data_IF_474173916598
#
_entry.id   IF_474173916598
#
_cell.length_a   1.000
_cell.length_b   1.000
_cell.length_c   1.000
_cell.angle_alpha   90.00
_cell.angle_beta   90.00
_cell.angle_gamma   90.00
#
_symmetry.space_group_name_H-M   'P 1'
#
loop_
_entity.id
_entity.type
_entity.pdbx_description
1 polymer ?
#
# COMPACT_ATOMS: atom_id res chain seq x y z
N UNK A 1 -13.61 3.00 -40.52
CA UNK A 1 -14.70 1.87 -39.30
C UNK A 1 -13.17 2.13 -38.67
N UNK A 2 -13.51 2.61 -37.24
CA UNK A 2 -13.02 2.81 -36.26
C UNK A 2 -12.94 1.61 -35.30
N UNK A 3 -11.50 1.00 -34.97
CA UNK A 3 -11.13 0.00 -34.06
C UNK A 3 -12.32 0.06 -32.80
N UNK A 4 -13.00 -1.25 -32.85
CA UNK A 4 -14.07 -1.39 -31.76
C UNK A 4 -13.24 -0.97 -30.09
N UNK A 5 -13.23 -0.11 -29.10
CA UNK A 5 -13.13 -0.02 -27.93
C UNK A 5 -12.76 -1.75 -27.70
N UNK A 6 -12.23 -2.70 -27.66
CA UNK A 6 -12.46 -3.70 -26.28
C UNK A 6 -12.97 -3.34 -25.27
N UNK A 7 -14.40 -3.65 -25.07
CA UNK A 7 -14.78 -3.97 -23.58
C UNK A 7 -13.74 -4.77 -23.28
N UNK A 8 -13.62 -4.23 -21.83
CA UNK A 8 -12.88 -5.16 -20.87
C UNK A 8 -13.45 -5.87 -20.31
N UNK A 9 -13.50 -7.05 -21.23
CA UNK A 9 -14.15 -8.53 -21.62
C UNK A 9 -13.23 -9.33 -20.79
N UNK A 10 -13.31 -10.07 -19.57
CA UNK A 10 -13.56 -11.36 -19.02
C UNK A 10 -11.92 -12.06 -19.20
N UNK A 11 -11.26 -11.30 -19.53
CA UNK A 11 -10.05 -12.22 -20.23
C UNK A 11 -9.11 -12.40 -18.84
N UNK A 12 -9.54 -11.62 -17.41
CA UNK A 12 -8.68 -11.68 -16.14
C UNK A 12 -9.09 -13.04 -15.32
N UNK A 13 -10.22 -13.53 -15.53
CA UNK A 13 -10.90 -14.30 -14.35
C UNK A 13 -10.35 -16.20 -14.64
N UNK A 14 -9.81 -16.42 -15.54
CA UNK A 14 -10.02 -17.82 -15.89
C UNK A 14 -8.32 -17.64 -14.87
N UNK A 15 -7.37 -16.54 -15.14
CA UNK A 15 -6.18 -16.72 -14.53
C UNK A 15 -6.05 -16.35 -12.95
N UNK A 16 -6.69 -16.04 -12.32
CA UNK A 16 -7.17 -15.25 -11.05
C UNK A 16 -7.36 -16.60 -10.03
N UNK A 17 -5.64 -16.40 -9.42
CA UNK A 17 -6.31 -17.37 -8.15
C UNK A 17 -7.39 -17.42 -7.18
N UNK A 18 -8.28 -18.44 -6.95
CA UNK A 18 -9.78 -18.38 -6.42
C UNK A 18 -9.60 -18.13 -5.04
N UNK A 19 -10.52 -17.04 -4.60
CA UNK A 19 -10.36 -16.37 -3.58
C UNK A 19 -10.28 -17.70 -2.31
N UNK A 20 -10.98 -18.72 -2.29
CA UNK A 20 -10.91 -19.74 -1.62
C UNK A 20 -9.43 -20.22 -1.44
N UNK A 21 -9.04 -20.16 -2.36
CA UNK A 21 -7.24 -20.45 -2.09
C UNK A 21 -6.63 -19.60 -1.24
N UNK A 22 -6.42 -18.37 -1.50
CA UNK A 22 -6.46 -17.00 -1.07
C UNK A 22 -6.43 -16.93 0.37
N UNK A 23 -7.95 -17.23 0.53
CA UNK A 23 -7.70 -17.50 1.83
C UNK A 23 -7.83 -18.60 2.99
N UNK A 24 -7.41 -19.51 2.10
CA UNK A 24 -6.82 -21.03 2.95
C UNK A 24 -5.30 -20.69 3.39
N UNK A 25 -4.80 -19.92 2.49
CA UNK A 25 -3.00 -19.77 2.44
C UNK A 25 -2.95 -19.05 3.75
N UNK A 26 -3.84 -17.82 3.83
CA UNK A 26 -4.03 -16.61 4.88
C UNK A 26 -4.30 -17.24 5.94
N UNK A 27 -5.56 -18.25 6.23
CA UNK A 27 -6.03 -18.49 7.80
C UNK A 27 -5.00 -19.80 7.52
N UNK A 28 -4.12 -20.54 7.15
CA UNK A 28 -3.03 -21.51 7.30
C UNK A 28 -1.94 -20.62 7.92
N UNK A 29 -1.17 -19.22 7.51
CA UNK A 29 -0.84 -18.50 8.11
C UNK A 29 -1.05 -18.13 9.58
N UNK A 30 -2.38 -17.78 9.54
CA UNK A 30 -2.97 -17.26 10.84
C UNK A 30 -2.81 -18.52 11.91
N UNK A 31 -3.01 -19.63 11.82
CA UNK A 31 -2.82 -21.21 12.54
C UNK A 31 -1.47 -21.21 12.88
N UNK A 32 -0.22 -21.04 11.58
CA UNK A 32 1.45 -21.34 12.20
C UNK A 32 1.67 -20.11 12.99
N UNK A 33 1.28 -19.38 13.01
CA UNK A 33 2.56 -17.99 13.33
C UNK A 33 1.49 -17.97 14.72
N UNK A 34 2.62 -18.20 15.88
CA UNK A 34 1.68 -18.85 16.95
C UNK A 34 3.16 -17.52 18.33
N UNK A 35 4.33 -17.51 17.46
CA UNK A 35 5.61 -16.42 18.04
C UNK A 35 4.84 -15.32 18.33
N UNK A 36 5.36 -14.23 18.68
CA UNK A 36 5.55 -12.85 18.98
C UNK A 36 6.73 -12.27 18.17
N UNK A 37 6.74 -11.04 17.24
CA UNK A 37 7.56 -10.25 16.60
C UNK A 37 8.38 -9.13 17.22
N UNK A 38 7.65 -8.23 17.22
CA UNK A 38 7.98 -6.72 17.43
C UNK A 38 6.64 -6.18 18.67
N UNK A 39 7.33 -5.53 19.67
CA UNK A 39 6.43 -4.67 20.55
C UNK A 39 5.40 -3.89 20.03
N UNK A 40 5.35 -3.33 19.45
CA UNK A 40 4.31 -2.60 18.41
C UNK A 40 3.06 -3.31 18.16
N UNK A 41 3.56 -4.64 18.68
CA UNK A 41 2.20 -5.35 17.73
C UNK A 41 1.07 -5.38 19.20
N UNK A 42 2.06 -5.53 20.13
CA UNK A 42 0.74 -5.12 21.46
C UNK A 42 0.89 -3.72 21.98
N UNK A 43 1.73 -3.04 21.98
CA UNK A 43 1.95 -1.96 23.17
C UNK A 43 1.91 -0.98 21.83
N UNK A 44 1.44 -0.53 20.73
CA UNK A 44 1.38 0.11 19.73
C UNK A 44 -0.45 -0.29 19.09
N UNK A 45 -0.88 -0.92 19.53
CA UNK A 45 -2.42 -1.52 19.21
C UNK A 45 -3.27 -1.99 20.04
N UNK A 46 -3.11 -3.20 20.49
CA UNK A 46 -3.64 -4.34 21.54
C UNK A 46 -3.85 -3.72 22.59
N UNK A 47 -2.72 -3.21 23.76
CA UNK A 47 -2.77 -2.60 24.56
C UNK A 47 -3.35 -1.40 24.84
N UNK A 48 -3.39 -0.28 23.54
CA UNK A 48 -3.95 0.94 23.90
C UNK A 48 -5.86 0.68 23.58
N UNK A 49 -6.44 -0.04 22.79
CA UNK A 49 -7.13 -0.23 22.46
C UNK A 49 -8.02 -1.17 23.57
N UNK A 50 -7.24 -1.87 24.41
CA UNK A 50 -7.72 -2.69 25.86
C UNK A 50 -7.49 -1.25 26.67
N UNK A 51 -7.12 -0.67 27.10
CA UNK A 51 -6.82 0.72 27.55
C UNK A 51 -7.95 1.22 27.65
N UNK A 52 -8.39 1.68 26.20
CA UNK A 52 -9.78 2.75 25.79
C UNK A 52 -11.32 2.25 26.48
N UNK A 53 -10.94 0.72 26.23
CA UNK A 53 -12.39 -0.31 26.97
C UNK A 53 -12.49 -0.12 27.93
N UNK A 54 -11.43 -1.03 28.81
CA UNK A 54 -11.55 -1.59 29.85
C UNK A 54 -10.99 -0.49 30.97
N UNK A 55 -9.78 0.75 30.50
CA UNK A 55 -9.96 1.48 31.53
C UNK A 55 -8.59 1.10 32.36
N UNK A 56 -7.84 0.28 32.16
CA UNK A 56 -6.67 -0.19 32.69
C UNK A 56 -5.57 -0.67 31.40
N UNK A 57 -4.59 -0.36 31.93
CA UNK A 57 -3.41 -0.78 30.86
C UNK A 57 -2.19 -0.20 30.81
N UNK A 58 -1.03 -0.13 29.92
CA UNK A 58 -0.11 0.65 29.72
C UNK A 58 -0.20 1.44 28.22
N UNK A 59 -0.27 3.03 28.70
CA UNK A 59 0.00 3.56 27.55
C UNK A 59 1.48 4.39 27.20
N UNK A 60 1.83 3.82 25.76
CA UNK A 60 3.66 4.03 26.08
C UNK A 60 3.44 5.72 25.61
N UNK A 61 4.74 6.08 26.17
CA UNK A 61 5.01 7.56 25.66
C UNK A 61 4.37 8.27 24.14
N UNK A 62 4.21 7.47 23.34
CA UNK A 62 4.28 7.93 21.80
C UNK A 62 2.90 8.13 22.32
N UNK A 63 1.77 7.68 23.57
CA UNK A 63 0.38 8.01 22.89
C UNK A 63 0.03 8.79 24.25
N UNK A 64 1.01 9.18 25.00
CA UNK A 64 1.29 10.31 25.70
C UNK A 64 1.09 11.56 25.14
N UNK A 65 2.43 11.55 24.09
CA UNK A 65 2.55 13.23 23.35
C UNK A 65 1.80 12.77 22.23
N UNK A 66 0.80 11.80 21.83
CA UNK A 66 0.02 12.12 20.94
C UNK A 66 0.68 12.07 19.89
N UNK A 67 2.12 11.29 19.53
CA UNK A 67 2.16 11.46 17.86
C UNK A 67 1.74 9.89 17.02
N UNK A 68 0.80 9.25 17.27
CA UNK A 68 0.43 8.14 16.86
C UNK A 68 -1.44 7.97 16.70
N UNK A 69 -1.80 7.89 15.48
CA UNK A 69 -3.36 8.34 15.25
C UNK A 69 -3.61 7.06 16.11
N UNK A 70 -5.05 7.57 16.52
CA UNK A 70 -5.96 6.73 16.97
C UNK A 70 -7.29 5.51 16.17
N UNK A 71 -6.94 6.26 15.12
CA UNK A 71 -8.18 5.96 13.97
C UNK A 71 -7.88 3.81 13.61
N UNK A 72 -6.66 3.96 13.66
CA UNK A 72 -6.21 2.45 13.60
C UNK A 72 -6.77 1.63 14.60
N UNK A 73 -6.56 1.92 16.05
CA UNK A 73 -6.80 1.18 17.69
C UNK A 73 -8.15 1.06 17.35
N UNK A 74 -9.07 2.73 17.66
CA UNK A 74 -10.35 2.43 17.64
C UNK A 74 -11.00 1.79 16.94
N UNK A 75 -10.49 0.51 15.48
CA UNK A 75 -11.09 -0.06 15.13
C UNK A 75 -10.65 -1.56 15.60
N UNK A 76 -10.05 -1.35 16.71
CA UNK A 76 -9.53 -3.22 17.45
C UNK A 76 -10.26 -2.57 19.09
N UNK A 77 -10.82 -1.24 19.46
CA UNK A 77 -11.38 -0.83 20.45
C UNK A 77 -12.45 -1.15 20.16
N UNK A 78 -12.98 -1.13 19.16
CA UNK A 78 -14.21 -1.16 18.95
C UNK A 78 -14.78 -2.96 18.54
N UNK A 79 -13.95 -3.50 18.63
CA UNK A 79 -14.32 -5.22 18.22
C UNK A 79 -14.11 -5.61 20.38
N UNK A 80 -13.13 -4.86 20.89
CA UNK A 80 -13.26 -5.32 22.09
C UNK A 80 -14.48 -4.85 23.33
N UNK A 81 -15.16 -3.53 22.17
CA UNK A 81 -16.45 -3.31 23.41
C UNK A 81 -17.25 -4.02 22.84
N UNK A 82 -16.91 -4.40 21.45
CA UNK A 82 -18.29 -5.08 21.47
C UNK A 82 -18.22 -7.03 21.42
N UNK A 83 -16.89 -7.22 22.10
CA UNK A 83 -16.89 -8.69 23.10
C UNK A 83 -17.34 -8.17 24.66
N UNK A 84 -16.99 -6.47 25.10
CA UNK A 84 -17.46 -6.46 26.51
C UNK A 84 -19.10 -6.55 26.45
N UNK A 85 -19.89 -6.03 25.76
CA UNK A 85 -21.18 -6.23 25.75
C UNK A 85 -21.56 -7.65 25.60
N UNK A 86 -21.49 -8.61 24.64
CA UNK A 86 -21.78 -9.79 24.85
C UNK A 86 -21.36 -10.36 25.97
N UNK A 87 -20.23 -9.95 26.34
CA UNK A 87 -19.68 -10.70 27.81
C UNK A 87 -19.16 -12.12 27.28
N UNK A 88 -18.13 -12.18 25.98
CA UNK A 88 -17.31 -12.64 25.53
C UNK A 88 -16.03 -12.27 25.62
N UNK A 89 -15.55 -11.17 26.76
CA UNK A 89 -13.91 -10.45 26.71
C UNK A 89 -12.73 -11.63 27.28
N UNK A 90 -13.07 -12.99 26.81
CA UNK A 90 -11.90 -13.86 27.07
C UNK A 90 -10.79 -13.96 26.39
N UNK A 91 -9.52 -13.86 27.29
CA UNK A 91 -8.50 -13.27 26.62
C UNK A 91 -7.84 -14.04 25.32
N UNK A 92 -8.54 -15.34 25.10
CA UNK A 92 -7.88 -16.16 23.34
C UNK A 92 -8.73 -15.09 22.85
N UNK A 93 -9.73 -14.62 22.92
CA UNK A 93 -10.54 -13.79 21.96
C UNK A 93 -10.22 -12.23 21.31
N UNK A 94 -9.71 -11.91 22.76
CA UNK A 94 -9.41 -10.42 22.65
C UNK A 94 -7.94 -10.59 21.91
N UNK A 95 -7.32 -11.89 21.86
CA UNK A 95 -5.90 -11.93 20.72
C UNK A 95 -6.24 -12.56 19.59
N UNK A 96 -7.60 -13.41 19.76
CA UNK A 96 -7.17 -13.87 18.53
C UNK A 96 -8.25 -13.03 17.03
N UNK A 97 -9.46 -12.33 17.92
CA UNK A 97 -10.09 -11.36 17.08
C UNK A 97 -9.68 -10.80 16.15
N UNK A 98 -8.81 -9.49 17.11
CA UNK A 98 -8.03 -8.29 15.54
C UNK A 98 -7.12 -8.86 15.11
N UNK A 99 -6.58 -10.21 15.00
CA UNK A 99 -5.48 -11.11 13.92
C UNK A 99 -6.03 -11.35 12.93
N UNK A 100 -7.62 -12.18 13.49
CA UNK A 100 -8.42 -12.48 12.00
C UNK A 100 -9.09 -11.66 11.45
N UNK A 101 -9.02 -10.62 11.41
CA UNK A 101 -9.89 -9.42 11.15
C UNK A 101 -8.28 -8.85 9.95
N UNK A 102 -7.27 -8.65 10.68
CA UNK A 102 -6.55 -8.27 10.14
C UNK A 102 -5.92 -9.30 9.10
N UNK A 103 -6.21 -10.39 9.26
CA UNK A 103 -5.99 -11.55 8.06
C UNK A 103 -6.52 -11.20 6.76
N UNK A 104 -8.04 -10.88 7.61
CA UNK A 104 -8.93 -10.74 6.54
C UNK A 104 -8.82 -9.65 5.55
N UNK A 105 -8.02 -8.80 6.37
CA UNK A 105 -8.14 -7.41 5.61
C UNK A 105 -6.76 -7.57 4.59
N UNK A 106 -5.79 -8.84 4.99
CA UNK A 106 -4.74 -9.02 4.09
C UNK A 106 -5.10 -9.94 2.94
N UNK A 107 -6.50 -10.69 3.20
CA UNK A 107 -6.83 -11.28 2.14
C UNK A 107 -7.20 -10.30 1.39
N UNK A 108 -8.26 -9.88 1.52
CA UNK A 108 -8.81 -8.22 1.00
C UNK A 108 -7.67 -7.76 -0.43
N UNK A 109 -6.66 -7.51 0.55
CA UNK A 109 -5.06 -6.77 -0.13
C UNK A 109 -4.57 -8.00 -1.49
N UNK A 110 -4.27 -8.72 -1.11
CA UNK A 110 -3.88 -10.28 -1.58
C UNK A 110 -4.95 -10.06 -2.95
N UNK A 111 -5.75 -10.44 -3.17
CA UNK A 111 -7.26 -10.36 -3.94
C UNK A 111 -6.93 -9.00 -5.32
N UNK A 112 -7.13 -8.10 -4.74
CA UNK A 112 -6.87 -6.66 -5.33
C UNK A 112 -4.93 -6.24 -5.45
N UNK A 113 -3.97 -6.99 -5.07
CA UNK A 113 -2.54 -7.16 -5.35
C UNK A 113 -2.86 -8.01 -6.52
N UNK A 114 -3.20 -9.08 -6.72
CA UNK A 114 -3.26 -10.32 -7.47
C UNK A 114 -4.19 -9.50 -8.98
N UNK A 115 -5.27 -9.23 -8.77
CA UNK A 115 -6.12 -8.19 -9.87
C UNK A 115 -4.64 -7.32 -10.47
N UNK A 116 -4.54 -6.50 -9.66
CA UNK A 116 -3.65 -5.26 -10.18
C UNK A 116 -2.50 -5.80 -10.68
N UNK A 117 -1.88 -7.33 -10.58
CA UNK A 117 -0.72 -7.80 -11.53
C UNK A 117 -1.51 -8.25 -12.74
N UNK A 118 -2.48 -8.96 -12.80
CA UNK A 118 -3.17 -9.87 -13.92
C UNK A 118 -3.48 -8.48 -14.82
N UNK A 119 -3.78 -7.10 -14.54
CA UNK A 119 -3.52 -5.74 -15.36
C UNK A 119 -2.47 -5.28 -15.61
N UNK A 120 -0.96 -5.74 -14.97
CA UNK A 120 0.44 -5.07 -15.93
C UNK A 120 0.95 -6.16 -16.64
N UNK A 121 0.46 -7.36 -16.22
CA UNK A 121 1.61 -8.17 -16.42
C UNK A 121 1.02 -9.49 -17.84
N UNK A 122 1.65 -9.99 -18.29
CA UNK A 122 1.05 -11.43 -19.02
C UNK A 122 0.60 -12.82 -18.25
N UNK A 123 -0.28 -13.26 -18.40
CA UNK A 123 -1.01 -14.77 -17.86
C UNK A 123 0.15 -14.97 -17.07
N UNK A 124 1.30 -15.76 -17.68
CA UNK A 124 2.27 -16.34 -16.73
C UNK A 124 2.52 -15.54 -15.86
N UNK A 125 2.95 -14.98 -16.10
CA UNK A 125 3.90 -13.87 -15.52
C UNK A 125 3.08 -13.14 -14.10
N UNK A 126 1.66 -12.92 -14.49
CA UNK A 126 0.92 -12.79 -13.42
C UNK A 126 0.60 -13.80 -12.12
N UNK A 127 0.46 -14.89 -13.03
CA UNK A 127 0.06 -16.50 -12.00
C UNK A 127 1.49 -16.61 -10.55
N UNK A 128 2.65 -16.82 -11.82
CA UNK A 128 3.80 -17.14 -10.80
C UNK A 128 3.84 -15.51 -10.07
N UNK A 129 3.89 -14.19 -10.08
CA UNK A 129 3.93 -13.32 -8.83
C UNK A 129 3.21 -13.53 -8.38
N UNK A 130 2.12 -13.40 -8.45
CA UNK A 130 0.44 -13.55 -7.31
C UNK A 130 1.52 -15.33 -6.38
N UNK A 131 1.86 -16.19 -6.97
CA UNK A 131 2.45 -17.27 -5.75
C UNK A 131 3.22 -16.86 -4.93
N UNK A 132 4.32 -16.51 -5.84
CA UNK A 132 5.40 -15.68 -5.34
C UNK A 132 5.27 -14.66 -4.28
N UNK A 133 3.98 -13.66 -4.28
CA UNK A 133 3.64 -12.82 -3.31
C UNK A 133 2.92 -13.99 -2.12
N UNK A 134 2.45 -14.81 -2.84
CA UNK A 134 1.30 -15.47 -1.88
C UNK A 134 2.62 -16.43 -0.38
N UNK A 135 3.68 -16.70 -1.26
CA UNK A 135 4.63 -17.77 -0.71
C UNK A 135 5.42 -16.87 0.43
N UNK A 136 5.54 -15.72 0.13
CA UNK A 136 6.21 -14.94 0.96
C UNK A 136 6.83 -15.17 2.40
N UNK A 137 7.66 -15.32 2.97
CA UNK A 137 7.85 -15.83 4.10
C UNK A 137 7.49 -14.59 5.55
N UNK A 138 7.85 -13.48 5.07
CA UNK A 138 7.43 -12.06 5.74
C UNK A 138 6.00 -11.82 5.81
N UNK A 139 5.53 -11.86 4.56
CA UNK A 139 4.21 -11.64 4.42
C UNK A 139 3.42 -12.67 5.20
N UNK A 140 4.06 -13.66 5.28
CA UNK A 140 3.18 -15.38 5.92
C UNK A 140 3.11 -14.61 7.22
N UNK A 141 4.23 -14.12 8.21
CA UNK A 141 4.72 -14.05 9.17
C UNK A 141 4.03 -12.90 9.87
N UNK A 142 3.80 -11.88 8.77
CA UNK A 142 3.39 -10.28 8.93
C UNK A 142 1.63 -9.88 9.11
N UNK A 143 1.36 -10.80 7.94
CA UNK A 143 -0.07 -10.89 7.35
C UNK A 143 -1.33 -10.81 8.52
N UNK A 144 -0.88 -11.33 9.75
CA UNK A 144 -2.21 -11.93 10.84
C UNK A 144 -1.65 -11.25 12.06
N UNK A 145 -0.53 -10.73 12.20
CA UNK A 145 0.27 -9.06 13.44
C UNK A 145 -0.58 -8.29 12.95
N UNK A 146 -1.07 -7.52 13.71
CA UNK A 146 -1.77 -6.32 14.53
C UNK A 146 -0.77 -4.88 13.94
N UNK A 147 -0.30 -5.31 13.11
CA UNK A 147 0.98 -3.93 12.34
C UNK A 147 0.33 -2.89 11.73
N UNK A 148 0.66 -1.93 12.12
CA UNK A 148 -0.23 -0.87 11.26
C UNK A 148 0.87 -0.95 9.89
N UNK A 149 2.14 -0.93 9.91
CA UNK A 149 2.52 -1.39 8.35
C UNK A 149 1.72 -2.32 7.98
N UNK A 150 1.73 -3.76 8.07
CA UNK A 150 0.55 -4.35 7.48
C UNK A 150 -0.71 -4.09 7.00
N UNK A 151 -1.42 -3.07 7.43
CA UNK A 151 -2.57 -2.32 7.03
C UNK A 151 -2.08 -1.38 6.06
N UNK A 152 -0.65 -0.35 5.79
CA UNK A 152 -0.42 0.37 5.15
C UNK A 152 0.00 0.02 3.84
N UNK A 153 0.56 -1.54 3.83
CA UNK A 153 0.89 -2.02 2.67
C UNK A 153 -0.51 -2.77 2.24
N UNK A 154 -1.19 -3.11 2.86
CA UNK A 154 -2.85 -4.03 2.58
C UNK A 154 -3.37 -2.53 1.47
N UNK A 155 -3.57 -1.29 2.18
CA UNK A 155 -4.17 -0.50 1.66
C UNK A 155 -3.37 0.07 0.52
N UNK A 156 -2.01 -0.07 0.65
CA UNK A 156 -1.15 0.20 -0.69
C UNK A 156 -1.88 -0.55 -1.88
N UNK A 157 -1.82 -2.20 -1.87
CA UNK A 157 -2.26 -3.05 -2.72
C UNK A 157 -3.24 -2.84 -3.36
N UNK A 158 -4.74 -2.42 -2.53
CA UNK A 158 -6.09 -2.23 -3.09
C UNK A 158 -6.04 -0.65 -3.49
N UNK A 159 -5.14 0.21 -3.14
CA UNK A 159 -4.90 1.85 -4.08
C UNK A 159 -3.61 1.42 -5.11
N UNK A 160 -3.19 0.76 -5.48
CA UNK A 160 -2.25 0.23 -6.47
C UNK A 160 -3.41 -0.28 -7.86
N UNK A 161 -4.37 -0.71 -7.06
CA UNK A 161 -5.09 -1.88 -8.37
C UNK A 161 -6.06 -0.25 -9.03
N UNK A 162 -7.12 0.36 -7.36
CA UNK A 162 -7.59 1.71 -8.42
C UNK A 162 -6.78 2.73 -8.93
N UNK A 163 -5.28 2.84 -8.98
CA UNK A 163 -4.59 3.84 -9.66
C UNK A 163 -4.96 3.76 -11.25
N UNK A 164 -5.10 4.85 -11.71
CA UNK A 164 -5.63 5.13 -13.28
C UNK A 164 -4.37 5.05 -13.88
N UNK A 165 -3.72 3.44 -13.83
CA UNK A 165 -2.48 3.16 -14.94
C UNK A 165 -2.60 3.62 -16.24
N UNK A 166 -1.75 4.70 -17.29
CA UNK A 166 -2.25 4.33 -18.61
C UNK A 166 -2.56 3.56 -19.43
N UNK A 167 -1.80 2.06 -19.18
CA UNK A 167 -2.14 1.38 -19.97
C UNK A 167 -3.48 0.55 -20.10
N UNK A 168 -4.31 0.93 -18.81
CA UNK A 168 -5.63 -0.05 -18.77
C UNK A 168 -6.90 1.01 -19.27
N UNK A 169 -6.74 2.38 -19.99
CA UNK A 169 -7.47 3.46 -20.35
C UNK A 169 -8.57 3.48 -19.12
N UNK A 170 -7.80 3.38 -17.87
CA UNK A 170 -9.33 3.63 -16.87
C UNK A 170 -9.04 5.54 -17.07
N UNK A 171 -10.48 5.89 -16.06
CA UNK A 171 -10.95 7.32 -16.05
C UNK A 171 -9.98 7.42 -14.69
N UNK A 172 -10.07 9.03 -14.55
CA UNK A 172 -9.42 9.13 -13.05
C UNK A 172 -10.08 9.18 -11.78
N UNK A 173 -10.02 7.69 -11.43
CA UNK A 173 -11.38 7.56 -9.86
C UNK A 173 -11.04 8.58 -8.95
N UNK A 174 -11.42 8.50 -7.62
CA UNK A 174 -10.84 9.15 -6.73
C UNK A 174 -10.79 8.46 -5.52
N UNK A 175 -11.67 7.03 -5.64
CA UNK A 175 -11.40 5.73 -4.56
C UNK A 175 -9.86 5.62 -4.06
N UNK A 176 -8.56 5.56 -5.28
CA UNK A 176 -7.64 5.42 -4.50
C UNK A 176 -6.78 6.65 -4.06
N UNK A 177 -7.62 8.02 -3.93
CA UNK A 177 -6.94 9.29 -3.26
C UNK A 177 -7.66 8.95 -1.86
N UNK A 178 -8.81 8.20 -1.36
CA UNK A 178 -9.03 7.70 -0.08
C UNK A 178 -8.91 7.17 0.75
N UNK A 179 -8.43 6.20 -0.14
CA UNK A 179 -7.26 5.09 0.14
C UNK A 179 -6.00 5.56 0.96
N UNK A 180 -5.42 6.14 -0.23
CA UNK A 180 -4.15 6.95 0.08
C UNK A 180 -3.91 7.84 1.30
N UNK A 181 -5.13 8.47 1.01
CA UNK A 181 -5.63 9.86 2.19
C UNK A 181 -5.30 9.43 3.60
N UNK A 182 -5.98 7.58 3.90
CA UNK A 182 -6.42 7.29 4.87
C UNK A 182 -4.78 6.77 5.37
N UNK A 183 -4.06 5.76 4.46
CA UNK A 183 -2.97 5.66 4.42
C UNK A 183 -1.93 6.98 5.51
N UNK A 184 -1.76 7.53 4.59
CA UNK A 184 -1.10 8.95 4.88
C UNK A 184 -0.80 9.25 6.06
N UNK A 185 -2.57 9.38 6.45
CA UNK A 185 -3.07 10.14 7.74
C UNK A 185 -2.63 8.77 8.90
N UNK A 186 -2.67 7.97 8.83
CA UNK A 186 -2.55 6.47 9.70
C UNK A 186 -0.76 6.16 9.62
N UNK A 187 -0.05 6.19 8.28
CA UNK A 187 1.35 6.42 8.44
C UNK A 187 1.75 7.74 7.60
N UNK A 188 2.54 8.63 8.32
CA UNK A 188 3.29 9.53 7.17
C UNK A 188 3.69 9.35 6.16
N UNK A 189 4.70 8.31 6.72
CA UNK A 189 5.86 7.80 5.97
C UNK A 189 5.35 7.16 4.54
N UNK A 190 3.98 6.66 4.38
CA UNK A 190 3.37 6.58 2.98
C UNK A 190 3.48 7.20 2.03
N UNK A 191 3.36 8.87 2.34
CA UNK A 191 3.79 9.99 1.81
C UNK A 191 4.96 10.22 0.67
N UNK A 192 5.93 9.17 1.10
CA UNK A 192 7.02 9.19 0.20
C UNK A 192 7.18 8.14 -1.12
N UNK A 193 6.20 7.36 -0.83
CA UNK A 193 5.35 6.17 -1.77
C UNK A 193 4.67 6.43 -2.83
N UNK A 194 3.34 7.72 -2.25
CA UNK A 194 2.45 8.11 -2.75
C UNK A 194 3.12 9.40 -3.55
N UNK A 195 3.28 10.51 -3.12
CA UNK A 195 4.12 11.69 -3.44
C UNK A 195 4.33 11.46 -5.10
N UNK A 196 5.03 10.73 -5.51
CA UNK A 196 5.33 10.97 -6.77
C UNK A 196 4.47 10.10 -7.61
N UNK A 197 3.72 9.10 -7.36
CA UNK A 197 2.69 9.00 -8.40
C UNK A 197 1.23 9.71 -8.08
N UNK A 198 0.98 10.33 -7.28
CA UNK A 198 -0.16 11.44 -7.15
C UNK A 198 0.44 12.75 -8.16
N UNK A 199 1.65 12.73 -8.19
CA UNK A 199 2.14 14.06 -8.61
C UNK A 199 2.23 13.20 -10.41
N UNK A 200 2.54 12.53 -10.63
CA UNK A 200 2.49 11.94 -11.93
C UNK A 200 0.93 11.68 -12.36
N UNK A 201 -0.08 11.47 -11.79
CA UNK A 201 -1.33 11.74 -11.72
C UNK A 201 -1.88 13.01 -12.06
N UNK A 202 -1.55 13.79 -11.58
CA UNK A 202 -1.76 15.19 -11.87
C UNK A 202 -1.11 16.05 -13.08
N UNK A 203 -0.01 15.16 -13.05
CA UNK A 203 0.60 15.79 -14.62
C UNK A 203 0.15 15.38 -16.03
N UNK A 204 -0.37 14.06 -15.64
CA UNK A 204 -1.06 13.71 -16.67
C UNK A 204 -2.49 14.31 -16.95
N UNK A 205 -3.35 14.82 -15.93
CA UNK A 205 -4.30 15.22 -16.04
C UNK A 205 -4.56 16.13 -17.16
N UNK A 206 -5.71 16.08 -17.88
CA UNK A 206 -6.04 17.52 -18.88
C UNK A 206 -6.55 18.79 -17.98
N UNK A 207 -6.53 19.05 -16.83
CA UNK A 207 -6.66 20.09 -16.09
C UNK A 207 -6.21 19.44 -14.85
N UNK A 208 -5.23 19.96 -14.21
CA UNK A 208 -4.28 19.61 -13.19
C UNK A 208 -4.45 20.59 -11.84
N UNK A 209 -5.10 21.62 -12.15
CA UNK A 209 -5.90 22.68 -11.29
C UNK A 209 -7.02 22.13 -10.16
N UNK A 210 -8.10 22.02 -11.68
CA UNK A 210 -9.32 21.09 -10.99
C UNK A 210 -9.37 19.81 -10.17
N UNK A 211 -7.81 19.28 -11.12
CA UNK A 211 -7.38 18.04 -10.25
C UNK A 211 -7.42 17.98 -8.75
N UNK A 212 -6.37 19.02 -8.67
CA UNK A 212 -6.16 19.26 -7.28
C UNK A 212 -6.94 20.19 -6.35
N UNK A 213 -7.84 20.95 -6.74
CA UNK A 213 -8.55 21.27 -5.89
C UNK A 213 -10.12 20.82 -5.48
N UNK A 214 -10.77 19.76 -6.75
CA UNK A 214 -11.61 19.22 -6.65
C UNK A 214 -11.42 17.95 -6.29
N UNK A 215 -10.27 17.00 -6.32
CA UNK A 215 -10.15 15.99 -5.49
C UNK A 215 -8.96 15.68 -4.76
N UNK A 216 -8.14 15.87 -4.45
CA UNK A 216 -6.86 15.98 -3.72
C UNK A 216 -6.81 16.64 -2.73
N UNK A 217 -7.49 18.18 -2.68
CA UNK A 217 -7.52 19.08 -1.43
C UNK A 217 -8.64 18.56 -0.60
N UNK A 218 -10.07 18.35 -1.35
CA UNK A 218 -10.90 17.86 -0.46
C UNK A 218 -10.92 16.39 0.17
N UNK A 219 -10.32 15.20 -0.56
CA UNK A 219 -10.12 14.13 0.65
C UNK A 219 -9.04 14.25 1.25
N UNK A 220 -7.96 14.98 1.11
CA UNK A 220 -6.69 15.25 2.17
C UNK A 220 -7.37 15.91 3.40
N UNK A 221 -8.02 16.85 2.76
CA UNK A 221 -8.72 17.87 4.46
C UNK A 221 -9.64 17.34 4.80
N UNK A 222 -10.61 16.05 4.70
CA UNK A 222 -11.22 15.36 4.86
C UNK A 222 -10.70 14.18 5.91
N UNK A 223 -9.78 13.92 5.25
CA UNK A 223 -8.82 12.36 6.00
C UNK A 223 -8.38 13.23 7.39
N UNK A 224 -7.39 14.71 6.84
CA UNK A 224 -7.18 15.07 8.23
C UNK A 224 -7.96 15.43 9.32
N UNK A 225 -8.92 15.89 8.80
CA UNK A 225 -10.27 16.68 9.62
C UNK A 225 -10.69 15.39 10.52
N UNK A 226 -11.27 14.27 9.84
CA UNK A 226 -11.31 12.83 10.57
C UNK A 226 -10.15 12.26 11.46
N UNK A 227 -8.30 12.46 11.20
CA UNK A 227 -7.57 12.39 12.04
C UNK A 227 -8.06 13.24 13.51
N UNK A 228 -7.97 14.83 13.47
CA UNK A 228 -7.83 15.29 14.49
C UNK A 228 -9.06 14.83 15.13
N UNK A 229 -10.68 14.78 14.82
CA UNK A 229 -11.89 14.71 15.52
C UNK A 229 -11.37 13.59 16.28
N UNK A 230 -11.19 12.26 15.21
CA UNK A 230 -11.23 11.06 16.13
C UNK A 230 -10.07 11.42 17.35
N UNK A 231 -8.33 11.65 17.01
CA UNK A 231 -7.26 12.07 17.66
C UNK A 231 -7.43 12.73 19.06
N UNK A 232 -8.48 13.88 18.57
CA UNK A 232 -8.52 14.67 19.61
C UNK A 232 -9.95 14.02 20.86
N UNK A 233 -10.58 13.53 19.92
CA UNK A 233 -11.49 12.93 21.16
C UNK A 233 -11.42 12.21 22.13
N UNK A 234 -10.26 10.90 21.38
CA UNK A 234 -9.21 9.94 22.35
C UNK A 234 -8.63 10.27 23.20
N UNK A 235 -7.97 11.61 23.33
CA UNK A 235 -6.92 12.07 24.13
C UNK A 235 -7.92 12.76 24.68
N UNK A 236 -8.46 13.37 24.34
CA UNK A 236 -9.42 14.57 25.82
C UNK A 236 -8.74 15.96 25.66
N UNK A 237 -8.48 16.07 24.52
CA UNK A 237 -8.34 17.54 24.09
C UNK A 237 -7.85 17.52 22.62
N UNK A 238 -7.77 18.93 22.36
CA UNK A 238 -7.11 19.10 21.03
C UNK A 238 -5.66 18.51 20.74
N UNK A 239 -5.85 17.52 19.21
CA UNK A 239 -4.61 16.89 19.30
C UNK A 239 -4.31 17.29 17.37
N UNK A 240 -3.63 17.45 17.23
CA UNK A 240 -2.96 17.48 15.95
C UNK A 240 -1.90 16.24 15.39
N UNK A 241 -2.16 15.14 15.42
CA UNK A 241 -0.97 14.20 15.24
C UNK A 241 -0.14 14.27 14.20
N UNK A 242 -0.22 14.46 13.27
CA UNK A 242 0.47 14.78 12.33
C UNK A 242 1.60 15.70 12.46
N UNK A 243 1.44 16.85 12.69
CA UNK A 243 2.56 17.45 13.39
C UNK A 243 3.66 17.14 14.45
N UNK A 244 2.67 16.58 15.97
CA UNK A 244 3.16 15.78 16.60
C UNK A 244 4.64 15.07 16.43
N UNK A 245 3.39 14.13 15.59
CA UNK A 245 4.79 12.64 14.63
C UNK A 245 5.87 13.73 14.25
N UNK A 246 5.81 14.65 13.41
CA UNK A 246 6.56 15.47 12.46
C UNK A 246 7.86 16.39 13.16
N UNK A 247 7.22 17.01 14.72
CA UNK A 247 7.93 17.65 15.39
C UNK A 247 8.93 16.63 16.31
N UNK A 248 7.88 15.46 16.51
CA UNK A 248 9.48 14.45 17.36
C UNK A 248 10.20 13.66 16.59
N UNK A 249 9.32 13.32 15.63
CA UNK A 249 10.46 11.86 15.18
C UNK A 249 11.51 12.77 13.99
N UNK A 250 10.99 14.13 13.39
CA UNK A 250 11.93 14.91 12.29
C UNK A 250 12.78 16.05 13.31
N UNK A 251 12.17 16.48 13.33
CA UNK A 251 12.84 18.33 14.15
C UNK A 251 13.39 17.62 15.50
N UNK A 252 12.77 16.71 16.35
CA UNK A 252 13.40 16.32 17.62
C UNK A 252 14.63 15.15 17.72
N UNK A 253 14.71 14.54 16.47
CA UNK A 253 15.58 13.48 16.29
C UNK A 253 15.34 11.84 16.91
N UNK A 254 14.23 12.03 17.60
CA UNK A 254 13.70 10.86 18.48
C UNK A 254 14.02 9.77 17.69
N UNK A 255 13.60 9.23 16.74
CA UNK A 255 13.55 8.09 15.92
C UNK A 255 15.34 7.61 15.61
N UNK A 256 15.89 8.45 15.65
CA UNK A 256 17.96 8.44 14.99
C UNK A 256 18.06 7.15 16.85
N UNK A 257 17.28 7.36 17.66
CA UNK A 257 17.67 6.37 18.74
C UNK A 257 17.38 5.01 19.05
N UNK A 258 16.25 4.47 18.12
CA UNK A 258 15.83 3.19 17.98
C UNK A 258 16.70 2.42 17.06
N UNK A 259 17.66 2.80 16.21
CA UNK A 259 18.38 2.31 15.75
C UNK A 259 18.86 2.84 13.96
N UNK A 260 20.09 3.07 13.98
CA UNK A 260 20.62 3.67 12.39
C UNK A 260 21.41 1.98 11.72
N UNK A 261 20.73 2.46 10.67
CA UNK A 261 21.67 1.22 10.05
C UNK A 261 22.34 1.64 8.53
N UNK A 262 23.54 1.41 7.87
CA UNK A 262 24.49 1.73 6.84
C UNK A 262 23.44 1.34 5.77
N UNK A 263 24.27 2.55 4.40
CA UNK A 263 22.40 2.73 3.88
C UNK A 263 22.83 0.99 2.80
N UNK A 264 23.62 0.19 2.57
CA UNK A 264 23.74 -0.59 2.23
C UNK A 264 22.86 -1.44 2.34
N UNK A 265 22.30 -1.43 3.87
CA UNK A 265 21.66 -2.51 4.64
C UNK A 265 20.48 -2.74 4.18
N UNK A 266 19.41 -2.23 3.41
CA UNK A 266 18.93 -2.16 3.17
C UNK A 266 18.71 -2.97 1.83
N UNK A 267 19.47 -3.12 0.80
CA UNK A 267 19.83 -3.52 -0.36
C UNK A 267 20.39 -5.17 0.05
N UNK A 268 21.10 -5.21 0.92
CA UNK A 268 21.97 -6.38 1.62
C UNK A 268 20.84 -7.41 2.39
N UNK A 269 20.18 -6.82 3.54
CA UNK A 269 19.26 -7.47 4.27
C UNK A 269 17.82 -7.10 3.99
N UNK A 270 17.87 -5.90 4.01
CA UNK A 270 15.83 -5.22 4.30
C UNK A 270 15.02 -6.05 2.97
N UNK A 271 16.00 -5.85 2.23
CA UNK A 271 14.77 -5.73 0.72
C UNK A 271 15.02 -7.57 0.47
N UNK A 272 15.99 -8.61 0.56
CA UNK A 272 16.08 -10.10 0.60
C UNK A 272 15.18 -10.47 2.18
N UNK A 273 15.11 -10.11 3.15
CA UNK A 273 14.26 -10.22 4.18
C UNK A 273 12.65 -10.50 3.77
N UNK A 274 12.19 -8.90 3.41
CA UNK A 274 11.21 -8.41 3.23
C UNK A 274 10.56 -9.35 1.78
N UNK A 275 11.37 -9.39 0.79
CA UNK A 275 10.46 -9.57 -0.38
C UNK A 275 11.24 -11.41 -1.01
N UNK A 276 11.76 -11.78 0.21
CA UNK A 276 12.35 -12.65 0.02
C UNK A 276 13.06 -13.66 -1.01
N UNK A 277 14.30 -14.50 -0.23
CA UNK A 277 15.37 -14.70 -1.73
C UNK A 277 14.67 -15.32 -3.00
N UNK A 278 13.53 -15.83 -3.43
CA UNK A 278 12.84 -16.18 -4.23
C UNK A 278 12.34 -15.03 -5.21
N UNK A 279 12.04 -13.85 -4.82
CA UNK A 279 11.84 -12.23 -5.62
C UNK A 279 13.09 -11.82 -6.29
N UNK A 280 14.14 -11.89 -5.49
CA UNK A 280 15.33 -10.91 -5.93
C UNK A 280 15.83 -11.53 -7.51
N UNK A 281 15.68 -13.14 -7.93
CA UNK A 281 15.41 -12.49 -9.38
C UNK A 281 14.49 -11.78 -10.45
N UNK A 282 13.16 -12.13 -9.71
CA UNK A 282 11.97 -11.52 -10.65
C UNK A 282 12.25 -9.42 -10.39
N UNK A 283 12.95 -9.08 -9.36
CA UNK A 283 13.23 -7.44 -9.08
C UNK A 283 14.08 -7.64 -9.90
N UNK A 284 15.38 -8.04 -10.12
CA UNK A 284 16.80 -7.33 -11.09
C UNK A 284 15.87 -7.87 -12.37
N UNK A 285 15.32 -8.81 -12.82
CA UNK A 285 14.48 -8.90 -14.13
C UNK A 285 13.84 -7.40 -14.52
N UNK A 286 13.35 -7.09 -13.84
CA UNK A 286 12.07 -6.04 -13.81
C UNK A 286 12.93 -4.46 -13.64
N UNK A 287 13.78 -4.41 -13.11
CA UNK A 287 14.78 -3.82 -13.29
C UNK A 287 15.37 -3.26 -14.15
N UNK A 288 16.14 -4.35 -14.86
CA UNK A 288 16.75 -4.38 -16.16
C UNK A 288 15.58 -4.13 -17.44
N UNK A 289 14.22 -4.41 -17.47
CA UNK A 289 13.69 -4.26 -17.96
C UNK A 289 13.53 -3.14 -18.39
N UNK A 290 12.81 -2.18 -17.28
CA UNK A 290 12.63 -1.11 -16.78
C UNK A 290 14.19 -0.15 -17.90
N UNK A 291 15.17 -0.11 -17.30
CA UNK A 291 16.38 0.66 -17.41
C UNK A 291 16.67 0.15 -19.66
N UNK A 292 16.00 -0.80 -20.17
CA UNK A 292 15.77 -1.26 -21.66
C UNK A 292 14.96 -0.34 -22.16
N UNK A 293 13.83 -0.18 -21.51
CA UNK A 293 12.92 0.61 -22.17
C UNK A 293 12.99 2.05 -21.72
N UNK A 294 14.10 2.46 -20.94
CA UNK A 294 14.42 3.84 -20.89
C UNK A 294 15.46 4.12 -22.07
N UNK A 295 16.83 3.57 -21.46
CA UNK A 295 18.07 3.45 -23.06
C UNK A 295 17.28 3.43 -24.27
N UNK A 296 16.08 2.56 -24.52
CA UNK A 296 15.48 2.42 -26.05
C UNK A 296 14.98 3.90 -26.25
N UNK A 297 14.46 4.29 -25.29
CA UNK A 297 13.45 5.96 -25.46
C UNK A 297 14.28 6.91 -25.70
N UNK A 298 15.44 6.46 -24.97
CA UNK A 298 16.76 7.68 -25.21
C UNK A 298 17.77 7.89 -26.15
N UNK A 299 17.85 6.45 -26.53
CA UNK A 299 18.42 6.20 -28.41
C UNK A 299 17.38 6.43 -29.63
N UNK A 300 16.41 6.39 -29.39
CA UNK A 300 15.33 6.26 -30.30
C UNK A 300 14.97 8.43 -30.61
N UNK A 301 15.83 9.09 -29.83
CA UNK A 301 15.74 10.19 -29.94
C UNK A 301 16.58 11.20 -30.79
N UNK A 302 17.53 10.66 -31.33
CA UNK A 302 18.58 10.72 -32.13
C UNK A 302 18.60 10.85 -33.46
N UNK A 303 17.91 9.95 -34.46
CA UNK A 303 17.70 9.43 -35.44
C UNK A 303 16.26 9.71 -36.22
N UNK A 304 15.65 11.19 -36.94
CA UNK A 304 14.87 11.00 -37.43
C UNK A 304 15.77 11.35 -39.12
N UNK A 305 15.54 10.17 -40.07
CA UNK A 305 15.29 10.51 -41.15
C UNK A 305 14.89 8.78 -41.92
N UNK A 306 14.10 9.13 -42.73
CA UNK A 306 13.99 8.18 -43.76
C UNK A 306 13.24 6.94 -43.62
N UNK A 307 11.97 6.67 -44.11
CA UNK A 307 11.42 5.89 -45.45
C UNK A 307 10.54 4.78 -44.74
N UNK A 308 9.39 4.47 -45.40
CA UNK A 308 8.89 3.38 -45.03
C UNK A 308 8.39 1.77 -46.04
N UNK A 309 9.16 0.87 -45.82
CA UNK A 309 9.19 -0.67 -46.20
C UNK A 309 9.79 -1.27 -45.51
N UNK A 310 8.90 -2.35 -44.44
CA UNK A 310 9.63 -3.79 -43.96
C UNK A 310 8.49 -3.71 -43.08
N UNK A 311 7.32 -4.41 -43.51
CA UNK A 311 6.40 -5.52 -42.91
C UNK A 311 7.00 -6.24 -42.25
N UNK A 312 7.23 -6.50 -41.17
CA UNK A 312 7.36 -8.05 -40.34
C UNK A 312 8.12 -8.04 -39.08
N UNK A 313 7.02 -7.50 -37.95
CA UNK A 313 7.32 -7.58 -36.41
C UNK A 313 5.98 -7.07 -35.97
N UNK A 314 5.38 -7.95 -36.19
CA UNK A 314 4.00 -8.26 -35.41
C UNK A 314 4.11 -8.62 -33.74
N UNK A 315 4.19 -7.91 -32.95
CA UNK A 315 3.45 -7.95 -31.35
C UNK A 315 4.36 -6.88 -30.94
N UNK A 316 5.15 -6.21 -30.99
CA UNK A 316 5.75 -5.12 -29.98
C UNK A 316 5.74 -3.35 -30.28
N UNK A 317 5.02 -3.29 -31.43
CA UNK A 317 5.04 -1.61 -31.73
C UNK A 317 3.48 -1.24 -31.78
N UNK A 318 3.02 -0.45 -30.56
CA UNK A 318 1.89 0.03 -30.43
C UNK A 318 1.80 0.99 -29.39
N UNK A 319 2.84 0.71 -28.25
CA UNK A 319 3.25 1.86 -27.39
C UNK A 319 3.90 3.01 -27.07
N UNK A 320 4.17 3.71 -28.95
CA UNK A 320 4.94 4.55 -29.11
C UNK A 320 4.35 5.59 -29.70
N UNK A 321 3.09 6.49 -29.20
CA UNK A 321 2.76 7.87 -29.14
C UNK A 321 2.08 8.27 -27.78
N UNK A 322 3.05 8.58 -26.94
CA UNK A 322 2.35 9.70 -26.20
C UNK A 322 3.43 10.08 -24.92
N UNK A 323 4.37 9.97 -25.15
CA UNK A 323 6.12 10.58 -24.55
C UNK A 323 6.66 11.17 -25.17
N UNK A 324 6.21 12.39 -25.77
CA UNK A 324 6.56 13.83 -26.31
C UNK A 324 5.82 14.82 -26.32
N UNK A 325 6.49 15.35 -24.89
CA UNK A 325 6.79 16.29 -24.49
C UNK A 325 7.23 16.43 -23.51
N UNK A 326 7.83 17.27 -22.73
CA UNK A 326 8.82 17.79 -21.38
C UNK A 326 10.43 17.15 -21.60
N UNK A 327 11.28 17.38 -22.55
CA UNK A 327 12.92 17.50 -22.00
C UNK A 327 13.25 18.46 -23.11
N UNK A 328 13.01 19.79 -22.61
CA UNK A 328 13.86 20.96 -22.84
C UNK A 328 13.39 22.71 -21.92
N UNK A 329 14.67 22.67 -21.21
CA UNK A 329 14.37 24.25 -20.80
C UNK A 329 14.88 24.31 -19.35
N UNK A 330 15.89 24.22 -19.03
CA UNK A 330 16.83 24.65 -17.45
C UNK A 330 16.59 23.74 -16.35
#
# INVERSE_FOLDING_TARGET
>A
MSPAATKPSTMGDKYLLPLWFILAVRILHLSLVRSWFVPDEYWQSLEVAHNIVFGYGYLTWEWVEGIRSYLYVSFIAAQYYLLHILHLDYVQLLIFLPRLTQTLVSVLADVYLIRWICLMSSPPVAWLASLVSLSSACLAYCASRTLINTVEMNMTCVALYYYPWPRVNRKHDTKYLWIVGFCCILRPTSCILWTPLCLYDVFRSQSPLIRIFYHFVPVGVSCLLCCVIVDSWFHGGFLFTPWNFLRLNILSGVSGHYSTHPWHWYITAGIPSVLGILTVPFYVYGVNAMIRVVLVTRSSGFFSHCTPSCCCMSHCSCTLGLIQYQLVGC
#
